data_IF_479570946228
#
_entry.id   IF_479570946228
#
_cell.length_a   1.000
_cell.length_b   1.000
_cell.length_c   1.000
_cell.angle_alpha   90.00
_cell.angle_beta   90.00
_cell.angle_gamma   90.00
#
_symmetry.space_group_name_H-M   'P 1'
#
loop_
_entity.id
_entity.type
_entity.pdbx_description
1 polymer ?
#
# COMPACT_ATOMS: atom_id res chain seq x y z
N UNK A 1 -17.03 -5.65 -6.94
CA UNK A 1 -15.49 -5.70 -6.26
C UNK A 1 -15.76 -4.93 -4.90
N UNK A 2 -15.43 -5.40 -3.83
CA UNK A 2 -15.97 -4.98 -2.30
C UNK A 2 -14.28 -4.38 -1.48
N UNK A 3 -14.75 -3.35 -0.92
CA UNK A 3 -13.28 -2.81 -0.21
C UNK A 3 -12.60 -3.76 0.86
N UNK A 4 -11.10 -4.05 0.88
CA UNK A 4 -10.78 -4.75 1.82
C UNK A 4 -9.68 -3.91 3.25
N UNK A 5 -10.20 -2.28 2.70
CA UNK A 5 -8.97 -1.74 3.50
C UNK A 5 -10.51 -0.98 3.60
N UNK A 6 -10.57 0.28 5.03
CA UNK A 6 -11.45 1.76 5.18
C UNK A 6 -10.06 2.48 5.16
N UNK A 7 -10.67 4.10 5.20
CA UNK A 7 -9.92 4.92 5.41
C UNK A 7 -9.46 5.17 7.04
N UNK A 8 -9.34 4.77 7.85
CA UNK A 8 -8.63 4.63 8.95
C UNK A 8 -7.31 3.76 8.60
N UNK A 9 -7.57 2.76 7.94
CA UNK A 9 -6.76 1.72 7.67
C UNK A 9 -5.12 2.12 6.60
N UNK A 10 -6.16 2.94 5.91
CA UNK A 10 -5.46 3.41 4.50
C UNK A 10 -4.25 4.56 5.51
N UNK A 11 -4.99 5.29 6.47
CA UNK A 11 -4.17 6.74 6.75
C UNK A 11 -3.15 6.34 8.09
N UNK A 12 -3.41 5.09 8.61
CA UNK A 12 -2.01 4.01 8.94
C UNK A 12 -1.35 3.68 8.62
N UNK A 13 -1.01 3.15 7.31
CA UNK A 13 -0.49 2.50 5.97
C UNK A 13 0.22 3.91 6.19
N UNK A 14 -0.68 5.33 5.35
CA UNK A 14 0.49 6.18 5.40
C UNK A 14 1.31 6.85 6.40
N UNK A 15 0.48 7.08 7.53
CA UNK A 15 1.55 7.65 8.56
C UNK A 15 2.95 6.34 9.02
N UNK A 16 2.69 5.25 9.05
CA UNK A 16 3.95 4.23 8.97
C UNK A 16 4.85 4.85 8.44
N UNK A 17 4.69 4.72 7.18
CA UNK A 17 5.65 4.66 5.93
C UNK A 17 5.96 6.27 6.10
N UNK A 18 5.48 7.25 6.53
CA UNK A 18 6.10 8.02 6.05
C UNK A 18 6.83 8.45 7.64
N UNK A 19 6.32 7.98 8.55
CA UNK A 19 7.51 7.94 9.90
C UNK A 19 8.60 6.92 9.38
N UNK A 20 8.58 6.27 8.42
CA UNK A 20 9.73 5.75 8.02
C UNK A 20 11.60 6.58 7.97
N UNK A 21 10.66 7.76 7.75
CA UNK A 21 11.82 8.78 7.10
C UNK A 21 12.94 8.54 6.04
N UNK A 22 13.76 7.96 6.23
CA UNK A 22 14.90 7.73 4.58
C UNK A 22 14.58 6.48 4.66
N UNK A 23 14.10 5.69 5.10
CA UNK A 23 13.86 4.48 4.77
C UNK A 23 12.29 4.35 4.02
N UNK A 24 11.30 5.17 3.99
CA UNK A 24 9.96 5.77 3.32
C UNK A 24 9.99 5.20 1.80
N UNK A 25 9.32 3.98 1.45
CA UNK A 25 9.30 3.86 -0.16
C UNK A 25 8.78 4.39 -0.90
N UNK A 26 9.08 4.49 -2.23
CA UNK A 26 8.46 4.99 -3.76
C UNK A 26 7.07 3.90 -3.33
N UNK A 27 5.86 4.75 -3.81
CA UNK A 27 4.92 4.10 -4.21
C UNK A 27 4.07 4.38 -5.50
N UNK A 28 2.68 3.50 -5.68
CA UNK A 28 2.67 4.14 -7.00
C UNK A 28 1.04 3.05 -7.05
N UNK A 29 -0.02 3.42 -7.17
CA UNK A 29 -1.46 3.13 -7.42
C UNK A 29 -2.06 2.76 -8.22
N UNK A 30 -3.34 1.83 -8.28
CA UNK A 30 -3.67 1.43 -9.29
C UNK A 30 -5.23 1.87 -8.89
N UNK A 31 -6.03 3.15 -10.17
CA UNK A 31 -7.45 3.64 -9.89
C UNK A 31 -7.99 2.30 -10.15
N UNK A 32 -9.34 2.32 -9.32
CA UNK A 32 -10.31 1.13 -9.60
C UNK A 32 -11.02 1.16 -10.52
N UNK A 33 -11.48 2.39 -10.91
CA UNK A 33 -12.59 2.90 -11.91
C UNK A 33 -12.15 2.91 -13.48
N UNK A 34 -10.71 3.41 -13.49
CA UNK A 34 -10.39 3.92 -14.54
C UNK A 34 -9.10 2.25 -15.28
N UNK A 35 -8.71 1.94 -14.05
CA UNK A 35 -7.48 1.05 -14.19
C UNK A 35 -6.23 2.13 -14.10
N UNK A 36 -6.38 3.25 -14.32
CA UNK A 36 -4.73 3.88 -14.48
C UNK A 36 -4.04 4.04 -13.20
N UNK A 37 -2.38 3.81 -13.51
CA UNK A 37 -1.49 3.66 -13.14
C UNK A 37 -1.35 4.83 -12.90
N UNK A 38 -0.57 5.19 -11.67
CA UNK A 38 0.36 6.38 -10.91
C UNK A 38 1.54 6.43 -11.37
N UNK A 39 2.01 7.35 -11.62
CA UNK A 39 3.77 7.20 -11.94
C UNK A 39 4.07 6.70 -10.27
N UNK A 40 5.68 6.71 -10.14
CA UNK A 40 6.10 6.24 -8.86
C UNK A 40 6.29 7.47 -7.91
N UNK A 41 5.69 7.71 -6.73
CA UNK A 41 6.03 8.97 -6.13
C UNK A 41 6.58 8.69 -4.86
N UNK A 42 7.51 9.64 -4.08
CA UNK A 42 7.78 9.07 -2.62
C UNK A 42 7.19 10.15 -1.40
N UNK A 43 6.49 10.68 -1.59
CA UNK A 43 5.62 11.96 -1.18
C UNK A 43 4.53 11.01 0.05
N UNK A 44 4.41 10.84 0.90
CA UNK A 44 3.57 10.10 1.59
C UNK A 44 2.32 11.01 2.25
N UNK A 45 3.00 11.88 2.76
CA UNK A 45 1.84 12.65 4.00
C UNK A 45 0.59 13.51 2.87
N UNK A 46 0.98 14.07 1.87
CA UNK A 46 -0.31 15.06 1.17
C UNK A 46 -0.61 14.11 -0.33
N UNK A 47 0.65 13.71 -0.73
CA UNK A 47 0.49 12.83 -2.18
C UNK A 47 -0.65 11.61 -2.01
N UNK A 48 -0.25 10.88 -1.32
CA UNK A 48 -0.86 9.83 -1.32
C UNK A 48 -2.52 9.93 -0.68
N UNK A 49 -2.78 10.94 -0.25
CA UNK A 49 -4.21 10.94 0.22
C UNK A 49 -5.31 12.22 -0.58
N UNK A 50 -4.70 12.53 -1.03
CA UNK A 50 -4.96 13.92 -1.92
C UNK A 50 -6.24 13.93 -2.45
N UNK A 51 -6.73 12.41 -3.50
CA UNK A 51 -7.76 13.01 -3.98
C UNK A 51 -8.88 11.44 -3.21
N UNK A 52 -8.67 11.63 -1.61
CA UNK A 52 -8.71 10.46 -0.71
C UNK A 52 -8.11 8.59 -1.49
N UNK A 53 -9.23 7.62 -0.66
CA UNK A 53 -8.72 6.32 -0.63
C UNK A 53 -9.66 5.46 -1.38
N UNK A 54 -10.69 6.27 -1.87
CA UNK A 54 -12.16 5.30 -2.33
C UNK A 54 -12.12 4.93 -3.59
N UNK A 55 -10.29 5.73 -4.63
CA UNK A 55 -10.37 5.21 -5.90
C UNK A 55 -9.51 4.18 -5.74
N UNK A 56 -8.62 4.03 -4.86
CA UNK A 56 -7.41 3.08 -4.70
C UNK A 56 -7.79 1.77 -4.70
N UNK A 57 -7.34 0.98 -5.76
CA UNK A 57 -7.70 -0.61 -6.11
C UNK A 57 -6.54 -1.48 -5.56
N UNK A 58 -5.02 -0.90 -5.67
CA UNK A 58 -4.14 -1.30 -4.70
C UNK A 58 -3.19 -0.28 -5.01
N UNK A 59 -2.09 -0.17 -4.17
CA UNK A 59 -0.44 0.68 -4.22
C UNK A 59 -0.06 -0.52 -4.10
N UNK A 60 1.34 -0.32 -4.75
CA UNK A 60 3.07 -0.72 -4.61
C UNK A 60 3.79 -0.36 -4.18
N UNK A 61 4.34 -0.91 -3.30
CA UNK A 61 5.79 -0.17 -2.50
C UNK A 61 6.82 -1.01 -3.46
N UNK A 62 7.97 -0.06 -3.69
CA UNK A 62 9.05 -0.90 -3.60
C UNK A 62 9.88 -0.72 -2.81
N UNK A 63 10.67 -1.51 -2.35
CA UNK A 63 11.71 -1.90 -1.90
C UNK A 63 12.93 -2.03 -2.72
N UNK A 64 13.72 -1.07 -1.97
CA UNK A 64 15.48 -1.15 -2.17
C UNK A 64 16.39 -1.83 -1.75
N UNK A 65 16.60 -2.08 -0.13
CA UNK A 65 17.48 -2.88 0.18
C UNK A 65 16.48 -3.46 1.33
N UNK A 66 17.69 -4.27 1.70
CA UNK A 66 17.20 -5.33 3.41
C UNK A 66 16.89 -4.38 4.39
N UNK A 67 17.08 -3.72 4.63
CA UNK A 67 17.26 -3.11 5.81
C UNK A 67 15.59 -1.88 5.33
N UNK A 68 15.25 -1.60 4.49
CA UNK A 68 14.11 -1.09 3.91
C UNK A 68 13.13 -2.00 3.99
N UNK A 69 13.39 -3.06 3.32
CA UNK A 69 12.32 -4.21 3.32
C UNK A 69 12.13 -4.48 4.77
N UNK A 70 12.89 -4.81 5.94
CA UNK A 70 12.39 -5.24 7.48
C UNK A 70 11.99 -3.90 8.15
N UNK A 71 12.29 -2.66 7.49
CA UNK A 71 11.39 -1.71 8.33
C UNK A 71 9.98 -1.76 7.53
N UNK A 72 10.14 -1.76 6.57
CA UNK A 72 8.35 -1.43 5.93
C UNK A 72 7.24 -3.20 6.82
N UNK A 73 8.28 -4.09 6.14
CA UNK A 73 7.64 -5.43 6.66
C UNK A 73 6.97 -5.34 7.64
N UNK A 74 7.72 -5.03 9.15
CA UNK A 74 7.34 -5.01 10.29
C UNK A 74 6.04 -4.17 10.50
N UNK A 75 5.85 -2.74 9.69
CA UNK A 75 4.95 -1.69 9.67
C UNK A 75 3.56 -2.79 9.24
N UNK A 76 3.65 -3.24 7.74
CA UNK A 76 2.24 -3.92 7.14
C UNK A 76 1.68 -5.31 8.03
N UNK A 77 3.00 -5.58 8.77
CA UNK A 77 1.99 -7.07 10.06
C UNK A 77 1.35 -6.02 10.90
N UNK A 78 1.98 -5.28 10.93
CA UNK A 78 1.88 -4.73 12.36
C UNK A 78 0.50 -3.89 11.99
N UNK A 79 0.07 -3.33 10.99
CA UNK A 79 -1.16 -2.52 10.35
C UNK A 79 -2.40 -3.80 9.93
N UNK A 80 -1.80 -4.69 9.19
CA UNK A 80 -2.90 -6.34 9.44
C UNK A 80 -3.39 -5.25 8.04
N UNK A 81 -2.29 -5.48 7.11
CA UNK A 81 -3.22 -4.97 5.90
C UNK A 81 -2.96 -6.05 4.60
N UNK A 82 -4.60 -6.15 3.78
CA UNK A 82 -4.15 -7.59 2.78
C UNK A 82 -3.49 -7.35 1.67
N UNK A 83 -2.66 -7.91 1.24
CA UNK A 83 -1.82 -7.83 0.30
C UNK A 83 -0.63 -9.24 -0.19
N UNK A 84 0.53 -8.93 -0.80
CA UNK A 84 0.72 -9.99 -1.36
C UNK A 84 2.64 -9.32 -1.79
N UNK A 85 3.78 -10.26 -1.42
CA UNK A 85 5.16 -9.70 -1.80
C UNK A 85 5.54 -10.04 -3.44
N UNK A 86 5.51 -8.59 -3.75
CA UNK A 86 5.64 -8.84 -5.14
C UNK A 86 7.52 -9.21 -5.48
N UNK A 87 7.94 -9.14 -7.01
CA UNK A 87 9.34 -8.93 -7.53
C UNK A 87 9.99 -7.92 -6.51
N UNK A 88 9.41 -6.51 -6.65
CA UNK A 88 10.13 -5.44 -5.99
C UNK A 88 9.87 -4.82 -4.97
N UNK A 89 8.80 -5.70 -4.83
CA UNK A 89 8.41 -5.35 -2.73
C UNK A 89 6.81 -5.64 -2.19
N UNK A 90 6.20 -5.02 -2.44
CA UNK A 90 4.89 -5.24 -1.46
C UNK A 90 3.59 -4.74 -2.41
N UNK A 91 2.84 -5.47 -2.72
CA UNK A 91 1.40 -4.84 -3.41
C UNK A 91 -0.06 -4.93 -2.05
N UNK A 92 -0.18 -3.52 -1.54
CA UNK A 92 -1.32 -3.71 -0.71
C UNK A 92 -2.72 -3.50 -1.55
N UNK A 93 -3.66 -4.53 -1.37
CA UNK A 93 -5.03 -4.63 -2.37
C UNK A 93 -6.15 -3.67 -1.62
N UNK A 94 -6.93 -2.84 -2.01
CA UNK A 94 -7.61 -2.17 -1.07
C UNK A 94 -9.34 -2.52 -1.64
N UNK A 95 -9.67 -3.31 -2.99
CA UNK A 95 -10.70 -4.02 -3.23
C UNK A 95 -10.25 -5.24 -3.97
N UNK A 96 -11.15 -6.03 -4.14
CA UNK A 96 -11.46 -7.93 -3.95
C UNK A 96 -12.36 -7.93 -4.73
N UNK A 97 -12.21 -8.44 -6.03
CA UNK A 97 -13.47 -9.10 -6.90
C UNK A 97 -14.56 -10.25 -6.20
N UNK A 98 -15.74 -10.30 -6.25
CA UNK A 98 -16.04 -11.32 -5.19
C UNK A 98 -15.87 -12.59 -5.65
N UNK A 99 -15.69 -13.04 -4.60
CA UNK A 99 -15.40 -15.05 -4.82
C UNK A 99 -13.08 -14.86 -4.73
N UNK A 100 -12.70 -13.68 -5.03
CA UNK A 100 -11.43 -13.88 -4.84
C UNK A 100 -11.02 -13.63 -3.19
N UNK A 101 -10.19 -14.55 -3.35
CA UNK A 101 -9.19 -14.81 -1.79
C UNK A 101 -7.91 -13.92 -1.84
N UNK A 102 -8.22 -13.20 -0.53
CA UNK A 102 -7.30 -12.52 -0.86
C UNK A 102 -6.31 -12.39 0.51
N UNK A 103 -5.15 -12.75 1.07
CA UNK A 103 -4.14 -12.95 2.23
C UNK A 103 -3.75 -11.72 2.79
N UNK A 104 -3.49 -11.58 3.64
CA UNK A 104 -2.75 -10.36 4.63
C UNK A 104 -1.04 -10.61 4.43
N UNK A 105 -0.78 -9.57 4.50
CA UNK A 105 0.38 -9.75 4.62
C UNK A 105 1.66 -9.95 6.12
N UNK A 106 2.38 -11.01 5.94
CA UNK A 106 2.94 -11.65 7.01
C UNK A 106 4.50 -11.68 6.86
N UNK A 107 5.08 -12.04 8.11
CA UNK A 107 6.83 -12.53 7.83
C UNK A 107 6.49 -13.52 6.91
#
# INVERSE_FOLDING_TARGET
>A
MHPLMNNTKWDELRRAMYGLDRLAPRWRTSNVESGYMSEWDREWFYHFRDRGYKSIQWVEIAVDTDEQRNAILRELVRIHVPGERTESGYRIVGYAEIGQAVDYIRE
#
